data_IF_316996271215
#
_entry.id   IF_316996271215
#
_cell.length_a   1.000
_cell.length_b   1.000
_cell.length_c   1.000
_cell.angle_alpha   90.00
_cell.angle_beta   90.00
_cell.angle_gamma   90.00
#
_symmetry.space_group_name_H-M   'P 1'
#
loop_
_entity.id
_entity.type
_entity.pdbx_description
1 polymer ?
#
# COMPACT_ATOMS: atom_id res chain seq x y z
N UNK A 1 26.92 -41.78 10.23
CA UNK A 1 26.09 -41.20 9.37
C UNK A 1 26.02 -39.81 9.69
N UNK A 2 27.13 -38.78 8.97
CA UNK A 2 27.12 -37.35 9.13
C UNK A 2 26.06 -36.86 8.29
N UNK A 3 25.07 -36.42 9.34
CA UNK A 3 23.58 -35.44 8.67
C UNK A 3 24.05 -33.97 8.35
N UNK A 4 24.30 -34.21 6.52
CA UNK A 4 24.91 -33.02 6.30
C UNK A 4 24.06 -31.95 6.60
N UNK A 5 24.38 -30.68 7.07
CA UNK A 5 24.12 -29.48 7.18
C UNK A 5 23.02 -28.64 5.80
N UNK A 6 21.67 -28.70 5.62
CA UNK A 6 21.75 -27.81 4.35
C UNK A 6 22.16 -26.51 4.26
N UNK A 7 22.65 -25.54 3.61
CA UNK A 7 22.82 -24.88 3.36
C UNK A 7 21.81 -24.22 3.08
N UNK A 8 21.11 -22.99 3.87
CA UNK A 8 19.67 -22.51 3.37
C UNK A 8 20.25 -21.75 2.39
N UNK A 9 19.47 -21.59 1.23
CA UNK A 9 19.47 -21.02 -0.45
C UNK A 9 19.25 -19.51 0.12
N UNK A 10 19.22 -18.69 0.02
CA UNK A 10 18.81 -17.26 0.09
C UNK A 10 17.70 -17.32 -0.39
N UNK A 11 16.63 -17.21 -0.49
CA UNK A 11 15.72 -16.57 -1.25
C UNK A 11 15.84 -15.47 -1.64
N UNK A 12 16.59 -14.47 -2.76
CA UNK A 12 16.58 -13.16 -3.27
C UNK A 12 14.72 -12.84 -3.83
N UNK A 13 14.07 -13.72 -4.32
CA UNK A 13 12.87 -13.17 -5.08
C UNK A 13 12.02 -12.64 -3.55
N UNK A 14 11.96 -13.38 -2.57
CA UNK A 14 11.28 -13.27 -1.26
C UNK A 14 11.62 -11.95 -0.46
N UNK A 15 12.87 -11.87 -0.21
CA UNK A 15 14.00 -10.35 0.31
C UNK A 15 13.46 -9.27 -0.79
N UNK A 16 13.90 -9.49 -2.06
CA UNK A 16 13.03 -8.86 -3.16
C UNK A 16 11.60 -7.83 -2.35
N UNK A 17 10.55 -8.80 -2.53
CA UNK A 17 9.15 -9.00 -2.20
C UNK A 17 9.01 -8.01 -1.01
N UNK A 18 9.93 -8.52 0.42
CA UNK A 18 9.96 -7.19 1.25
C UNK A 18 10.71 -5.87 1.39
N UNK A 19 11.62 -5.93 0.13
CA UNK A 19 12.08 -4.83 0.39
C UNK A 19 11.39 -3.28 -0.38
N UNK A 20 10.47 -4.25 -1.79
CA UNK A 20 9.74 -3.51 -2.29
C UNK A 20 8.33 -3.09 -1.80
N UNK A 21 7.83 -3.69 -1.10
CA UNK A 21 7.11 -3.32 0.08
C UNK A 21 7.23 -2.49 1.01
N UNK A 22 8.26 -2.74 1.48
CA UNK A 22 9.14 -1.72 2.71
C UNK A 22 8.98 -0.54 1.99
N UNK A 23 10.05 -0.45 0.51
CA UNK A 23 9.82 1.13 -0.15
C UNK A 23 8.36 1.85 -0.47
N UNK A 24 7.76 0.97 -0.55
CA UNK A 24 6.11 1.26 -1.00
C UNK A 24 5.77 2.46 -0.03
N UNK A 25 5.78 1.99 1.30
CA UNK A 25 5.74 2.17 2.91
C UNK A 25 6.14 3.23 3.19
N UNK A 26 7.44 3.69 2.77
CA UNK A 26 8.65 4.74 3.23
C UNK A 26 7.31 5.86 2.12
N UNK A 27 7.63 5.27 1.21
CA UNK A 27 7.29 6.70 -0.40
C UNK A 27 5.63 6.66 0.30
N UNK A 28 4.85 6.13 0.86
CA UNK A 28 3.70 6.60 1.33
C UNK A 28 3.70 7.63 2.19
N UNK A 29 4.63 7.08 3.28
CA UNK A 29 5.37 7.73 4.93
C UNK A 29 5.52 9.42 4.35
N UNK A 30 6.27 9.22 2.86
CA UNK A 30 7.23 10.50 2.68
C UNK A 30 5.82 11.26 2.07
N UNK A 31 4.98 10.83 1.53
CA UNK A 31 3.78 11.50 0.48
C UNK A 31 2.31 12.52 1.90
N UNK A 32 2.31 11.60 2.45
CA UNK A 32 2.12 11.95 4.10
C UNK A 32 2.41 13.52 4.35
N UNK A 33 3.49 13.41 4.42
CA UNK A 33 4.78 14.16 5.21
C UNK A 33 4.26 15.13 4.30
N UNK A 34 4.36 15.14 2.88
CA UNK A 34 4.46 16.32 1.80
C UNK A 34 3.09 16.76 2.07
N UNK A 35 2.04 16.21 2.14
CA UNK A 35 0.92 16.61 2.20
C UNK A 35 0.51 17.71 3.59
N UNK A 36 1.17 17.63 4.63
CA UNK A 36 1.32 18.50 6.13
C UNK A 36 2.00 19.50 5.52
N UNK A 37 3.00 19.99 4.15
CA UNK A 37 3.83 20.90 4.47
C UNK A 37 3.24 21.62 3.19
N UNK A 38 2.51 20.84 2.06
CA UNK A 38 2.33 21.44 1.29
C UNK A 38 3.31 21.60 -0.45
N UNK A 39 3.71 20.41 -0.30
CA UNK A 39 4.32 19.66 -1.35
C UNK A 39 4.05 18.61 -2.05
N UNK A 40 3.03 18.06 -1.58
CA UNK A 40 2.19 16.94 -2.44
C UNK A 40 2.29 16.75 -4.03
N UNK A 41 1.86 18.18 -4.29
CA UNK A 41 1.77 18.07 -5.66
C UNK A 41 3.05 17.79 -7.17
N UNK A 42 3.94 18.25 -6.43
CA UNK A 42 5.36 17.91 -6.97
C UNK A 42 5.87 15.90 -6.59
N UNK A 43 5.61 15.75 -5.61
CA UNK A 43 5.82 14.24 -5.39
C UNK A 43 4.37 12.98 -5.39
N UNK A 44 3.47 13.46 -5.81
CA UNK A 44 2.19 13.03 -6.33
C UNK A 44 2.44 11.59 -7.15
N UNK A 45 2.49 12.28 -8.34
CA UNK A 45 2.70 11.29 -9.53
C UNK A 45 4.20 10.67 -9.57
N UNK A 46 5.50 11.39 -9.32
CA UNK A 46 6.75 10.26 -9.12
C UNK A 46 6.43 9.32 -8.44
N UNK A 47 6.05 9.35 -6.95
CA UNK A 47 5.91 8.39 -6.11
C UNK A 47 4.75 7.69 -6.56
N UNK A 48 3.34 7.51 -7.15
CA UNK A 48 2.30 7.01 -7.38
C UNK A 48 3.04 6.10 -8.82
N UNK A 49 3.70 6.87 -9.85
CA UNK A 49 4.27 5.82 -10.75
C UNK A 49 5.50 4.36 -9.86
N UNK A 50 6.42 5.18 -9.15
CA UNK A 50 7.30 4.27 -8.49
C UNK A 50 6.57 3.12 -7.75
N UNK A 51 5.46 3.65 -6.90
CA UNK A 51 4.90 2.19 -6.41
C UNK A 51 4.18 1.84 -7.46
N UNK A 52 3.70 2.05 -8.69
CA UNK A 52 3.01 1.00 -9.73
C UNK A 52 3.98 -0.21 -10.31
N UNK A 53 5.48 0.55 -10.21
CA UNK A 53 7.19 -0.04 -10.58
C UNK A 53 6.75 -0.77 -10.21
N UNK A 54 7.00 -1.16 -8.74
CA UNK A 54 7.49 -2.48 -7.91
C UNK A 54 6.45 -3.71 -8.08
N UNK A 55 5.18 -3.38 -8.93
CA UNK A 55 4.47 -4.47 -9.07
C UNK A 55 3.64 -5.10 -7.49
N UNK A 56 3.32 -4.48 -6.75
CA UNK A 56 3.02 -5.18 -5.49
C UNK A 56 1.95 -5.58 -5.61
N UNK A 57 1.71 -7.10 -5.08
CA UNK A 57 0.47 -7.79 -5.22
C UNK A 57 -0.94 -6.53 -4.23
N UNK A 58 -2.03 -7.12 -5.38
CA UNK A 58 -3.16 -6.09 -4.60
C UNK A 58 -3.67 -6.55 -3.54
N UNK A 59 -3.90 -5.65 -2.60
CA UNK A 59 -4.68 -5.61 -1.29
C UNK A 59 -6.47 -5.99 -1.48
N UNK A 60 -7.16 -6.96 -0.46
CA UNK A 60 -8.47 -6.56 -0.06
C UNK A 60 -8.53 -5.47 0.36
N UNK A 61 -10.34 -4.85 -0.40
CA UNK A 61 -10.95 -3.87 0.77
C UNK A 61 -11.42 -4.23 2.16
N UNK A 62 -11.08 -3.64 3.41
CA UNK A 62 -11.21 -4.00 4.51
C UNK A 62 -12.88 -4.40 4.70
N UNK A 63 -13.89 -4.02 4.32
CA UNK A 63 -15.22 -3.78 3.81
C UNK A 63 -16.05 -5.15 3.28
N UNK A 64 -15.32 -4.76 1.72
CA UNK A 64 -16.08 -5.58 0.71
C UNK A 64 -15.18 -6.63 0.21
N UNK A 65 -13.80 -6.91 0.62
CA UNK A 65 -13.11 -7.67 0.22
C UNK A 65 -12.58 -7.35 -1.86
N UNK A 66 -13.24 -6.26 -1.95
CA UNK A 66 -12.39 -6.14 -3.72
C UNK A 66 -11.13 -5.83 -4.03
N UNK A 67 -10.69 -6.16 -4.74
CA UNK A 67 -8.98 -6.64 -4.75
C UNK A 67 -8.58 -5.29 -5.20
N UNK A 68 -7.91 -4.44 -4.81
CA UNK A 68 -7.49 -2.78 -5.13
C UNK A 68 -5.90 -2.75 -5.37
N UNK A 69 -5.30 -1.96 -6.36
CA UNK A 69 -4.29 -1.88 -6.37
C UNK A 69 -3.24 -1.29 -5.10
N UNK A 70 -2.34 -1.50 -4.73
CA UNK A 70 -1.29 -1.44 -3.54
C UNK A 70 -1.68 0.55 -3.46
N UNK A 71 -1.41 0.86 -4.62
CA UNK A 71 -1.51 2.93 -4.41
C UNK A 71 -2.86 2.93 -3.74
N UNK A 72 -4.12 2.47 -4.76
CA UNK A 72 -5.36 2.83 -4.31
C UNK A 72 -5.60 2.36 -2.84
N UNK A 73 -5.15 1.20 -2.67
CA UNK A 73 -5.27 0.82 -0.92
C UNK A 73 -4.84 1.67 0.16
N UNK A 74 -3.53 1.69 -0.42
CA UNK A 74 -2.65 2.70 0.82
C UNK A 74 -3.87 3.99 1.10
N UNK A 75 -3.64 5.32 -0.28
CA UNK A 75 -4.43 6.20 -0.23
C UNK A 75 -5.40 6.28 0.96
N UNK A 76 -6.64 5.13 0.17
CA UNK A 76 -7.60 4.92 0.51
C UNK A 76 -7.94 4.33 2.11
N UNK A 77 -6.70 4.24 2.94
CA UNK A 77 -6.65 3.00 4.50
C UNK A 77 -7.19 2.45 4.65
N UNK A 78 -7.20 1.82 3.56
CA UNK A 78 -7.49 -0.20 2.83
C UNK A 78 -9.15 -0.43 2.64
N UNK A 79 -9.74 1.15 2.45
CA UNK A 79 -10.90 0.78 1.99
C UNK A 79 -11.02 1.14 -0.17
N UNK A 80 -12.31 0.54 -0.69
CA UNK A 80 -12.43 1.05 -1.74
C UNK A 80 -13.46 2.38 -1.85
N UNK A 81 -13.17 3.22 -2.48
CA UNK A 81 -13.81 4.33 -3.25
C UNK A 81 -15.52 4.34 -2.53
N UNK A 82 -16.05 3.31 -3.00
CA UNK A 82 -17.79 2.63 -3.39
C UNK A 82 -17.86 2.67 -1.63
N UNK A 83 -17.10 1.89 -0.68
CA UNK A 83 -17.14 1.77 0.62
C UNK A 83 -16.91 2.86 1.43
N UNK A 84 -15.65 3.70 1.13
CA UNK A 84 -15.77 5.37 1.57
C UNK A 84 -17.04 5.53 1.38
N UNK A 85 -17.99 6.17 -0.01
CA UNK A 85 -18.77 6.71 0.13
C UNK A 85 -19.64 6.52 1.00
N UNK A 86 -19.63 5.44 0.88
CA UNK A 86 -20.91 4.51 1.97
C UNK A 86 -20.79 5.10 3.32
N UNK A 87 -19.70 5.25 3.63
CA UNK A 87 -19.42 5.61 5.50
C UNK A 87 -19.64 6.81 5.67
N UNK A 88 -19.27 7.50 4.98
CA UNK A 88 -18.86 9.13 4.57
C UNK A 88 -20.61 9.38 4.46
N UNK A 89 -21.86 8.61 4.18
CA UNK A 89 -23.36 8.80 4.24
C UNK A 89 -23.16 8.82 5.05
N UNK A 90 -23.06 7.58 5.87
CA UNK A 90 -24.15 6.99 7.29
C UNK A 90 -23.32 8.25 8.00
N UNK A 91 -22.53 8.80 8.31
CA UNK A 91 -21.53 9.93 8.90
C UNK A 91 -22.69 11.06 9.00
N UNK A 92 -22.92 11.42 7.87
CA UNK A 92 -23.62 12.50 7.53
C UNK A 92 -25.20 12.39 8.07
N UNK A 93 -25.74 11.21 7.94
CA UNK A 93 -27.06 10.90 8.19
C UNK A 93 -27.32 10.80 9.95
N UNK A 94 -25.88 10.20 10.26
CA UNK A 94 -26.23 10.40 11.53
C UNK A 94 -25.93 11.51 12.76
N UNK A 95 -25.73 12.92 11.73
CA UNK A 95 -25.36 14.32 12.34
C UNK A 95 -26.56 15.38 12.02
N UNK A 96 -27.53 14.58 11.74
CA UNK A 96 -29.18 15.23 11.40
C UNK A 96 -30.17 14.83 12.68
#
# INVERSE_FOLDING_TARGET
>A
MSSMKQADEFDYEEWYREQAERLAELLMEALDVACNINEADSLWDPIKQKIQELDLPPRPCKRCGKMLSYWDWAINKGYCVDCINELMKEELDDEV
#
